data_IF_602758981768
#
_entry.id   IF_602758981768
#
_cell.length_a   1.000
_cell.length_b   1.000
_cell.length_c   1.000
_cell.angle_alpha   90.00
_cell.angle_beta   90.00
_cell.angle_gamma   90.00
#
_symmetry.space_group_name_H-M   'P 1'
#
loop_
_entity.id
_entity.type
_entity.pdbx_description
1 polymer ?
#
# COMPACT_ATOMS: atom_id res chain seq x y z
N UNK A 1 12.34 5.02 17.45
CA UNK A 1 11.57 3.77 17.24
C UNK A 1 10.78 3.73 16.26
N UNK A 2 10.56 2.40 15.99
CA UNK A 2 9.45 1.69 14.62
C UNK A 2 8.23 1.01 15.57
N UNK A 3 6.98 1.40 15.82
CA UNK A 3 6.24 0.83 16.42
C UNK A 3 5.81 -0.92 16.49
N UNK A 4 6.10 -1.16 15.43
CA UNK A 4 5.38 -2.55 14.84
C UNK A 4 7.25 -3.45 14.74
N UNK A 5 7.94 -3.30 14.73
CA UNK A 5 9.56 -3.76 14.84
C UNK A 5 8.79 -5.08 13.66
N UNK A 6 8.83 -4.69 12.36
CA UNK A 6 8.34 -4.79 11.24
C UNK A 6 8.85 -4.12 10.36
N UNK A 7 9.06 -5.07 8.92
CA UNK A 7 9.10 -4.45 7.79
C UNK A 7 8.43 -4.36 6.72
N UNK A 8 8.88 -3.94 5.12
CA UNK A 8 7.47 -4.21 4.50
C UNK A 8 7.77 -3.86 3.23
N UNK A 9 7.38 -4.74 2.01
CA UNK A 9 7.64 -4.52 0.63
C UNK A 9 5.85 -3.85 0.15
N UNK A 10 6.60 -2.81 -0.13
CA UNK A 10 5.14 -1.99 -1.05
C UNK A 10 5.54 -2.04 -2.66
N UNK A 11 4.39 -1.54 -3.41
CA UNK A 11 4.47 -1.50 -4.72
C UNK A 11 4.03 -0.42 -4.95
N UNK A 12 4.60 0.67 -5.39
CA UNK A 12 4.66 1.69 -6.33
C UNK A 12 3.60 1.61 -7.21
N UNK A 13 3.49 1.16 -8.02
CA UNK A 13 1.96 0.84 -9.42
C UNK A 13 0.62 0.74 -8.08
N UNK A 14 0.96 0.01 -7.56
CA UNK A 14 -0.64 -0.23 -6.82
C UNK A 14 -1.28 1.12 -5.90
N UNK A 15 -0.35 2.00 -5.24
CA UNK A 15 -1.01 2.96 -4.72
C UNK A 15 -1.60 3.72 -5.87
N UNK A 16 -3.19 3.82 -4.93
CA UNK A 16 -4.40 4.66 -5.80
C UNK A 16 -3.69 6.28 -5.61
N UNK A 17 -3.42 6.98 -7.33
CA UNK A 17 -3.24 8.05 -7.53
C UNK A 17 -3.80 9.08 -8.59
N UNK A 18 -3.90 10.18 -8.46
CA UNK A 18 -4.35 10.92 -9.47
C UNK A 18 -3.61 11.35 -10.71
N UNK A 19 -2.13 10.73 -10.26
CA UNK A 19 -1.17 11.22 -11.40
C UNK A 19 -1.59 10.07 -12.87
N UNK A 20 -1.23 10.57 -13.60
CA UNK A 20 -1.38 9.99 -15.30
C UNK A 20 0.01 9.24 -15.10
N UNK A 21 0.71 9.09 -14.10
CA UNK A 21 2.20 8.31 -13.89
C UNK A 21 2.35 7.69 -13.01
N UNK A 22 3.49 6.72 -12.97
CA UNK A 22 3.50 5.50 -11.76
C UNK A 22 4.29 7.03 -10.94
N UNK A 23 3.40 6.70 -9.39
CA UNK A 23 4.48 7.70 -8.38
C UNK A 23 5.67 7.35 -8.29
N UNK A 24 6.66 8.46 -8.18
CA UNK A 24 8.13 8.04 -7.51
C UNK A 24 8.09 8.13 -6.08
N UNK A 25 9.15 7.67 -5.33
CA UNK A 25 9.63 7.82 -3.87
C UNK A 25 9.61 9.42 -3.34
N UNK A 26 10.16 10.32 -4.02
CA UNK A 26 9.60 11.64 -3.58
C UNK A 26 8.12 12.11 -3.71
N UNK A 27 7.23 11.92 -4.41
CA UNK A 27 6.17 12.19 -4.97
C UNK A 27 5.04 11.17 -3.55
N UNK A 28 4.90 10.24 -2.83
CA UNK A 28 4.94 9.51 -2.14
C UNK A 28 4.76 10.04 -1.06
N UNK A 29 5.99 11.14 -0.74
CA UNK A 29 6.38 11.31 0.42
C UNK A 29 5.51 12.90 0.73
N UNK A 30 5.04 13.50 0.13
CA UNK A 30 4.36 14.84 -0.14
C UNK A 30 3.53 15.78 0.72
N UNK A 31 3.03 14.31 1.49
CA UNK A 31 1.97 14.77 2.27
C UNK A 31 0.89 15.46 1.66
N UNK A 32 -0.60 15.86 3.02
CA UNK A 32 -1.74 16.26 2.61
C UNK A 32 -2.78 15.13 2.16
N UNK A 33 -2.14 14.12 1.84
CA UNK A 33 -3.08 12.74 1.23
C UNK A 33 -4.55 12.50 2.17
N UNK A 34 -4.24 12.70 3.01
CA UNK A 34 -5.52 12.14 3.96
C UNK A 34 -6.15 10.93 4.27
N UNK A 35 -5.28 10.02 3.46
CA UNK A 35 -5.52 8.56 3.32
C UNK A 35 -5.32 7.77 4.38
N UNK A 36 -5.84 6.72 4.63
CA UNK A 36 -5.86 5.39 5.56
C UNK A 36 -4.62 4.75 5.44
N UNK A 37 -4.01 4.65 6.04
CA UNK A 37 -2.58 3.53 5.45
C UNK A 37 -2.93 2.29 6.51
N UNK A 38 -3.48 1.18 6.16
CA UNK A 38 -3.49 0.05 7.31
C UNK A 38 -2.74 -1.55 6.83
N UNK A 39 -2.93 -2.17 7.86
CA UNK A 39 -2.66 -3.58 7.83
C UNK A 39 -3.88 -4.71 8.01
N UNK A 40 -3.94 -5.79 7.70
CA UNK A 40 -4.70 -6.66 8.05
C UNK A 40 -4.16 -8.29 7.91
N UNK A 41 -4.75 -9.26 7.96
CA UNK A 41 -4.73 -10.60 7.20
C UNK A 41 -5.07 -10.91 6.49
N UNK A 42 -4.58 -11.73 5.37
CA UNK A 42 -4.97 -12.12 3.64
C UNK A 42 -6.32 -12.61 4.37
N UNK A 43 -6.52 -13.47 5.22
CA UNK A 43 -8.00 -13.75 5.32
C UNK A 43 -8.93 -12.95 5.63
N UNK A 44 -9.04 -11.18 5.84
CA UNK A 44 -10.02 -10.48 5.59
C UNK A 44 -10.02 -9.40 4.29
N UNK A 45 -9.59 -10.15 3.49
CA UNK A 45 -9.30 -9.78 2.19
C UNK A 45 -10.75 -9.51 1.01
N UNK A 46 -11.66 -10.28 1.38
CA UNK A 46 -12.83 -10.20 0.91
C UNK A 46 -14.02 -9.42 1.68
N UNK A 47 -13.81 -9.43 2.71
CA UNK A 47 -14.66 -8.22 3.75
C UNK A 47 -14.31 -7.15 3.61
N UNK A 48 -12.78 -6.39 2.69
CA UNK A 48 -12.52 -5.40 3.04
C UNK A 48 -12.89 -5.17 1.59
N UNK A 49 -13.10 -5.78 0.64
CA UNK A 49 -13.30 -5.39 -0.74
C UNK A 49 -15.01 -4.95 -0.81
N UNK A 50 -15.49 -6.10 0.27
CA UNK A 50 -17.36 -5.84 0.32
C UNK A 50 -17.07 -4.50 1.31
N UNK A 51 -16.62 -3.55 2.19
CA UNK A 51 -16.50 -2.49 3.16
C UNK A 51 -16.28 -1.37 1.73
N UNK A 52 -15.11 -1.82 0.47
CA UNK A 52 -14.70 -0.72 -0.28
C UNK A 52 -15.59 -0.52 -1.31
N UNK A 53 -16.66 -1.36 -1.67
CA UNK A 53 -17.76 -1.55 -2.86
C UNK A 53 -18.79 -0.89 -1.92
N UNK A 54 -19.05 -1.19 -0.53
CA UNK A 54 -20.36 -0.53 0.18
C UNK A 54 -19.83 1.26 0.41
N UNK A 55 -19.08 1.15 0.64
CA UNK A 55 -18.94 2.71 1.21
C UNK A 55 -19.09 3.59 0.15
N UNK A 56 -18.02 3.09 -1.17
CA UNK A 56 -17.84 3.77 -2.64
C UNK A 56 -16.28 4.30 -2.55
N UNK A 57 -16.10 3.72 -1.33
CA UNK A 57 -14.03 4.42 -1.37
C UNK A 57 -13.09 2.90 -1.55
N UNK A 58 -12.51 3.70 -2.28
CA UNK A 58 -11.48 2.70 -3.40
C UNK A 58 -10.48 2.22 -1.87
N UNK A 59 -10.29 0.75 -1.57
CA UNK A 59 -9.41 0.54 -1.14
C UNK A 59 -8.01 -0.34 -1.97
N UNK A 60 -7.09 -0.22 -1.38
CA UNK A 60 -6.15 -0.98 -2.80
C UNK A 60 -5.08 -1.90 -1.68
N UNK A 61 -5.05 -2.73 -1.94
CA UNK A 61 -3.51 -3.82 -1.38
C UNK A 61 -2.13 -3.40 -2.02
N UNK A 62 -1.90 -2.50 -1.40
CA UNK A 62 -0.56 -2.36 -2.01
C UNK A 62 0.81 -2.40 -1.83
N UNK A 63 0.65 -4.02 -0.91
CA UNK A 63 1.82 -4.54 -0.68
C UNK A 63 1.93 -5.67 0.44
N UNK A 64 3.00 -6.02 1.44
CA UNK A 64 3.01 -6.68 2.61
C UNK A 64 3.99 -6.76 3.80
N UNK A 65 3.44 -7.07 4.67
CA UNK A 65 4.38 -6.95 5.54
C UNK A 65 5.36 -7.65 6.07
N UNK A 66 6.84 -7.87 6.11
CA UNK A 66 7.51 -8.70 6.26
C UNK A 66 8.73 -8.50 7.71
N UNK A 67 9.08 -9.85 7.68
CA UNK A 67 10.21 -9.98 9.18
C UNK A 67 11.04 -8.92 8.84
N UNK A 68 11.84 -8.37 9.55
CA UNK A 68 12.95 -7.73 9.20
C UNK A 68 12.60 -6.08 9.72
N UNK A 69 13.46 -5.54 9.39
CA UNK A 69 12.93 -4.03 10.04
C UNK A 69 13.40 -2.82 8.64
N UNK A 70 13.29 -3.45 7.13
CA UNK A 70 13.54 -2.40 6.28
C UNK A 70 12.41 -2.35 5.15
N UNK A 71 11.69 -1.28 4.78
CA UNK A 71 10.69 -0.82 4.23
C UNK A 71 11.63 -1.16 2.86
N UNK A 72 11.08 -1.89 1.88
CA UNK A 72 11.36 -1.46 0.44
C UNK A 72 10.10 -1.03 -0.29
N UNK A 73 10.93 -0.27 -1.19
CA UNK A 73 9.74 0.45 -2.58
C UNK A 73 9.75 -0.32 -3.50
N UNK A 74 9.09 -1.11 -4.00
CA UNK A 74 9.10 -2.32 -5.76
C UNK A 74 8.77 -1.48 -7.11
N UNK A 75 9.57 -1.26 -8.14
CA UNK A 75 9.02 -1.21 -9.17
C UNK A 75 8.26 -2.34 -9.48
N UNK A 76 7.62 -2.15 -10.63
CA UNK A 76 6.24 -3.50 -11.14
C UNK A 76 7.26 -4.22 -11.56
N UNK A 77 6.32 -5.61 -11.05
CA UNK A 77 6.72 -6.84 -11.25
C UNK A 77 7.00 -7.04 -12.72
N UNK A 78 8.97 -7.25 -13.25
CA UNK A 78 9.16 -7.92 -14.08
C UNK A 78 8.43 -9.49 -13.85
N UNK A 79 7.45 -9.70 -14.43
CA UNK A 79 7.03 -10.93 -15.11
C UNK A 79 8.45 -11.31 -16.06
N UNK A 80 9.71 -12.17 -15.50
CA UNK A 80 10.47 -13.24 -16.07
C UNK A 80 9.79 -14.57 -16.75
#
# INVERSE_FOLDING_TARGET
MTASKVGANVYLEKIPTFLSKSLSSEEMNKGDDYEILFTSDKTNKEKIEGISKQEKIPICEIGLIKKGMKCRLLPQKEIF
#
